data_IF_684702804311
#
_entry.id   IF_684702804311
#
_cell.length_a   1.000
_cell.length_b   1.000
_cell.length_c   1.000
_cell.angle_alpha   90.00
_cell.angle_beta   90.00
_cell.angle_gamma   90.00
#
_symmetry.space_group_name_H-M   'P 1'
#
loop_
_entity.id
_entity.type
_entity.pdbx_description
1 polymer ?
#
# COMPACT_ATOMS: atom_id res chain seq x y z
N UNK A 1 -34.52 -12.71 -8.09
CA UNK A 1 -33.64 -11.27 -8.09
C UNK A 1 -32.16 -12.18 -7.82
N UNK A 2 -31.07 -11.88 -9.26
CA UNK A 2 -29.73 -12.60 -9.53
C UNK A 2 -29.25 -11.95 -8.42
N UNK A 3 -28.16 -12.94 -7.31
CA UNK A 3 -27.54 -12.57 -6.32
C UNK A 3 -26.36 -12.15 -6.58
N UNK A 4 -26.05 -11.10 -6.26
CA UNK A 4 -24.93 -10.34 -6.98
C UNK A 4 -23.42 -10.83 -6.60
N UNK A 5 -22.49 -11.78 -7.45
CA UNK A 5 -21.51 -12.54 -7.29
C UNK A 5 -20.95 -11.71 -6.28
N UNK A 6 -20.41 -11.88 -5.17
CA UNK A 6 -19.06 -11.18 -4.17
C UNK A 6 -18.20 -11.25 -4.89
N UNK A 7 -17.13 -10.14 -5.29
CA UNK A 7 -15.93 -10.01 -5.29
C UNK A 7 -14.90 -10.78 -4.58
N UNK A 8 -14.13 -11.54 -5.81
CA UNK A 8 -12.69 -12.79 -5.03
C UNK A 8 -12.17 -11.78 -4.48
N UNK A 9 -11.64 -10.52 -4.18
CA UNK A 9 -10.99 -9.60 -3.08
C UNK A 9 -11.92 -9.47 -1.78
N UNK A 10 -12.73 -9.19 -2.07
CA UNK A 10 -13.50 -9.75 -0.23
C UNK A 10 -13.90 -10.96 -0.22
N UNK A 11 -13.79 -12.05 -0.89
CA UNK A 11 -14.08 -13.54 -0.14
C UNK A 11 -12.53 -13.70 0.56
N UNK A 12 -11.13 -13.46 -0.38
CA UNK A 12 -10.12 -13.66 0.36
C UNK A 12 -9.53 -13.18 1.38
N UNK A 13 -9.85 -11.18 1.83
CA UNK A 13 -9.85 -10.33 2.43
C UNK A 13 -10.51 -10.93 3.49
N UNK A 14 -11.82 -11.32 3.26
CA UNK A 14 -12.67 -11.93 4.27
C UNK A 14 -11.76 -12.74 5.59
N UNK A 15 -11.45 -14.32 4.62
CA UNK A 15 -10.39 -15.21 5.40
C UNK A 15 -9.03 -14.46 6.09
N UNK A 16 -8.28 -13.53 5.05
CA UNK A 16 -7.31 -12.71 5.66
C UNK A 16 -7.69 -12.48 7.11
N UNK A 17 -8.48 -11.61 7.34
CA UNK A 17 -9.25 -11.20 8.77
C UNK A 17 -9.71 -12.15 9.49
N UNK A 18 -10.28 -13.07 9.06
CA UNK A 18 -10.64 -14.31 10.01
C UNK A 18 -9.14 -15.36 11.08
N UNK A 19 -7.91 -14.96 9.70
CA UNK A 19 -6.62 -15.39 10.43
C UNK A 19 -6.41 -14.42 11.21
N UNK A 20 -6.23 -13.04 10.86
CA UNK A 20 -5.70 -12.01 12.22
C UNK A 20 -6.26 -12.20 13.32
N UNK A 21 -7.80 -11.60 13.43
CA UNK A 21 -8.58 -11.74 14.51
C UNK A 21 -8.20 -13.08 14.93
N UNK A 22 -7.69 -14.08 14.85
CA UNK A 22 -6.91 -15.56 15.39
C UNK A 22 -6.12 -15.24 16.01
N UNK A 23 -5.22 -14.64 15.33
CA UNK A 23 -3.44 -14.88 15.67
C UNK A 23 -3.82 -13.32 16.95
N UNK A 24 -4.42 -12.37 17.03
CA UNK A 24 -4.68 -11.72 17.74
C UNK A 24 -4.94 -11.81 19.00
N UNK A 25 -6.46 -12.44 19.21
CA UNK A 25 -7.12 -13.20 20.05
C UNK A 25 -6.61 -14.24 20.69
N UNK A 26 -5.26 -15.09 20.20
CA UNK A 26 -4.05 -15.93 20.63
C UNK A 26 -3.17 -15.46 21.38
N UNK A 27 -2.34 -14.25 20.44
CA UNK A 27 -1.63 -13.31 21.49
C UNK A 27 -1.91 -12.90 22.60
N UNK A 28 -3.54 -12.38 22.82
CA UNK A 28 -3.78 -11.51 23.93
C UNK A 28 -3.88 -12.81 25.08
N UNK A 29 -4.54 -14.05 24.76
CA UNK A 29 -4.21 -15.01 25.88
C UNK A 29 -3.37 -15.50 26.23
N UNK A 30 -2.42 -15.51 24.98
CA UNK A 30 -1.12 -16.07 25.82
C UNK A 30 -0.60 -15.10 26.20
N UNK A 31 -0.07 -13.36 26.08
CA UNK A 31 0.38 -12.67 27.30
C UNK A 31 -0.22 -12.72 28.86
N UNK A 32 -2.10 -13.19 28.72
CA UNK A 32 -2.20 -13.36 29.88
C UNK A 32 -1.67 -15.10 31.04
N UNK A 33 -0.84 -15.42 29.65
CA UNK A 33 -0.28 -17.13 30.13
C UNK A 33 1.10 -16.61 30.14
N UNK A 34 1.65 -15.75 30.50
CA UNK A 34 3.19 -15.72 30.05
C UNK A 34 3.72 -14.84 31.63
N UNK A 35 2.83 -15.23 32.82
CA UNK A 35 3.47 -15.05 34.09
C UNK A 35 3.79 -16.28 34.71
N UNK A 36 2.87 -17.47 33.91
CA UNK A 36 2.42 -18.73 34.33
C UNK A 36 3.62 -19.77 34.09
N UNK A 37 3.91 -21.02 34.92
CA UNK A 37 5.26 -21.64 34.44
C UNK A 37 5.79 -22.09 33.35
N UNK A 38 6.50 -22.23 32.45
CA UNK A 38 6.78 -22.57 31.31
C UNK A 38 6.62 -23.94 30.65
N UNK A 39 6.36 -25.13 31.39
CA UNK A 39 5.93 -26.05 30.93
C UNK A 39 4.66 -26.00 30.96
N UNK A 40 3.65 -25.37 31.54
CA UNK A 40 2.23 -25.35 30.96
C UNK A 40 1.87 -24.83 29.72
N UNK A 41 2.99 -23.62 29.14
CA UNK A 41 2.42 -22.85 27.77
C UNK A 41 2.56 -24.28 26.73
N UNK A 42 3.20 -25.33 26.73
CA UNK A 42 3.76 -26.22 25.84
C UNK A 42 2.46 -27.33 25.54
N UNK A 43 2.62 -27.79 27.07
CA UNK A 43 1.05 -28.71 27.20
C UNK A 43 -0.41 -28.10 26.58
N UNK A 44 -0.40 -26.96 26.92
CA UNK A 44 -1.73 -26.79 26.61
C UNK A 44 -1.75 -25.80 25.67
N UNK A 45 -0.96 -25.39 24.80
CA UNK A 45 -0.90 -24.85 23.29
C UNK A 45 -2.15 -25.09 22.34
N UNK A 46 -1.95 -26.65 22.40
CA UNK A 46 -2.97 -27.10 21.20
C UNK A 46 -4.59 -27.09 22.00
N UNK A 47 -5.19 -26.90 23.57
CA UNK A 47 -6.21 -26.71 23.71
C UNK A 47 -6.12 -25.17 23.90
N UNK A 48 -5.62 -24.17 23.83
CA UNK A 48 -5.93 -23.20 23.89
C UNK A 48 -6.58 -22.79 22.31
N UNK A 49 -5.82 -23.34 21.47
CA UNK A 49 -5.76 -22.75 20.21
C UNK A 49 -7.47 -23.45 19.69
N UNK A 50 -7.93 -24.47 20.35
CA UNK A 50 -9.14 -25.15 20.05
C UNK A 50 -10.14 -24.64 20.94
N UNK A 51 -10.09 -23.51 21.87
CA UNK A 51 -10.95 -22.75 22.77
C UNK A 51 -10.99 -21.44 22.18
N UNK A 52 -9.68 -20.91 21.62
CA UNK A 52 -10.10 -19.91 20.83
C UNK A 52 -10.63 -20.07 18.99
N UNK A 53 -10.41 -21.29 18.52
CA UNK A 53 -11.36 -21.02 17.43
C UNK A 53 -12.33 -21.66 17.38
N UNK A 54 -12.92 -22.50 18.32
CA UNK A 54 -14.06 -22.69 19.13
C UNK A 54 -14.99 -21.61 19.95
N UNK A 55 -14.77 -20.72 19.92
CA UNK A 55 -14.84 -19.26 20.76
C UNK A 55 -15.44 -18.42 19.24
N UNK A 56 -14.51 -17.86 18.83
CA UNK A 56 -14.38 -17.32 17.31
C UNK A 56 -15.42 -18.26 16.68
N UNK A 57 -16.12 -19.57 16.27
CA UNK A 57 -16.44 -20.02 15.76
C UNK A 57 -18.11 -19.85 16.34
N UNK A 58 -18.14 -20.07 17.48
CA UNK A 58 -19.30 -19.94 18.38
C UNK A 58 -20.10 -18.54 18.03
N UNK A 59 -19.49 -17.46 18.79
CA UNK A 59 -19.81 -16.17 18.28
C UNK A 59 -20.18 -15.73 16.67
N UNK A 60 -19.26 -16.52 15.94
CA UNK A 60 -19.68 -16.07 14.77
C UNK A 60 -20.92 -16.89 13.70
N UNK A 61 -20.18 -18.30 13.41
CA UNK A 61 -21.23 -19.18 12.81
C UNK A 61 -22.13 -19.54 13.42
N UNK A 62 -22.48 -19.66 14.88
CA UNK A 62 -23.40 -20.00 15.41
C UNK A 62 -24.51 -19.22 15.45
N UNK A 63 -23.99 -17.52 15.89
CA UNK A 63 -25.06 -17.07 16.20
C UNK A 63 -25.23 -16.11 14.63
N UNK A 64 -24.29 -15.88 13.94
CA UNK A 64 -24.79 -14.58 12.96
C UNK A 64 -24.88 -15.29 11.79
N UNK A 65 -24.66 -16.98 11.24
CA UNK A 65 -24.25 -17.24 9.96
C UNK A 65 -23.38 -16.71 9.10
N UNK A 66 -22.23 -16.76 9.39
CA UNK A 66 -21.44 -15.57 8.64
C UNK A 66 -19.59 -15.77 9.35
N UNK A 67 -18.81 -15.66 9.19
CA UNK A 67 -17.68 -15.91 9.86
C UNK A 67 -17.35 -14.34 10.71
N UNK A 68 -16.07 -13.63 11.30
CA UNK A 68 -16.05 -12.64 11.79
C UNK A 68 -15.44 -11.99 10.46
N UNK A 69 -14.67 -12.36 9.59
CA UNK A 69 -14.32 -11.65 8.18
C UNK A 69 -15.65 -11.13 7.30
N UNK A 70 -16.06 -12.18 7.53
CA UNK A 70 -17.75 -11.84 6.17
C UNK A 70 -18.35 -10.96 7.17
N UNK A 71 -18.67 -11.07 8.27
CA UNK A 71 -19.24 -10.22 9.01
C UNK A 71 -18.66 -8.54 8.35
N UNK A 72 -17.74 -8.51 8.73
CA UNK A 72 -16.79 -7.15 8.89
C UNK A 72 -17.30 -6.65 7.25
N UNK A 73 -17.38 -7.35 6.29
CA UNK A 73 -17.01 -7.07 4.91
C UNK A 73 -18.77 -7.42 4.40
N UNK A 74 -19.65 -7.74 5.45
CA UNK A 74 -21.45 -7.70 5.12
C UNK A 74 -21.74 -8.62 3.99
N UNK A 75 -20.87 -9.48 4.12
CA UNK A 75 -21.31 -11.17 3.62
C UNK A 75 -21.76 -12.18 4.82
N UNK A 76 -22.54 -12.64 4.27
CA UNK A 76 -23.27 -14.20 4.91
C UNK A 76 -23.50 -15.36 4.55
N UNK A 77 -23.93 -16.07 4.64
CA UNK A 77 -24.08 -17.60 4.13
C UNK A 77 -25.83 -17.37 4.39
N UNK A 78 -26.55 -17.63 3.15
CA UNK A 78 -27.85 -17.73 3.86
C UNK A 78 -28.79 -18.93 3.56
N UNK A 79 -28.23 -20.02 3.03
CA UNK A 79 -28.81 -21.58 3.46
C UNK A 79 -27.70 -22.32 4.20
N UNK A 80 -27.58 -21.71 5.49
CA UNK A 80 -26.85 -22.22 6.92
C UNK A 80 -27.83 -23.42 7.55
N UNK A 81 -28.11 -24.83 7.80
CA UNK A 81 -28.57 -25.22 8.18
C UNK A 81 -27.61 -25.60 9.93
N UNK A 82 -28.13 -26.48 10.73
CA UNK A 82 -27.74 -26.69 12.18
C UNK A 82 -26.60 -27.93 11.70
N UNK A 83 -27.27 -28.75 10.52
CA UNK A 83 -25.92 -29.91 9.95
C UNK A 83 -25.17 -29.16 9.57
N UNK A 84 -25.14 -28.67 8.96
CA UNK A 84 -24.05 -27.50 7.86
C UNK A 84 -23.04 -27.31 9.15
N UNK A 85 -23.57 -26.48 10.21
CA UNK A 85 -22.66 -25.73 11.40
C UNK A 85 -22.34 -26.95 12.28
N UNK A 86 -22.54 -28.24 12.64
CA UNK A 86 -22.30 -29.05 13.20
C UNK A 86 -21.04 -29.58 12.37
N UNK A 87 -21.29 -29.65 11.10
CA UNK A 87 -20.15 -30.30 10.32
C UNK A 87 -18.77 -29.25 10.28
N UNK A 88 -19.13 -28.08 10.08
CA UNK A 88 -17.85 -27.39 10.54
C UNK A 88 -17.15 -27.65 11.93
N UNK A 89 -17.96 -27.29 12.91
CA UNK A 89 -17.38 -27.67 14.09
C UNK A 89 -16.97 -28.88 14.40
N UNK A 90 -17.42 -30.28 13.54
CA UNK A 90 -16.14 -31.02 13.67
C UNK A 90 -15.34 -31.04 12.73
N UNK A 91 -15.45 -30.46 11.49
CA UNK A 91 -13.80 -30.00 11.29
C UNK A 91 -12.87 -29.45 11.74
N UNK A 92 -13.61 -28.54 12.44
CA UNK A 92 -12.29 -28.36 13.16
C UNK A 92 -11.76 -28.71 14.79
N UNK A 93 -12.71 -29.48 15.22
CA UNK A 93 -12.16 -30.74 16.16
C UNK A 93 -11.89 -32.07 15.58
N UNK A 94 -11.71 -32.58 14.53
CA UNK A 94 -10.64 -33.20 13.91
C UNK A 94 -9.63 -32.41 13.71
N UNK A 95 -9.25 -30.94 12.92
CA UNK A 95 -7.85 -30.62 13.01
C UNK A 95 -6.87 -30.63 14.37
N UNK A 96 -7.93 -30.55 15.46
CA UNK A 96 -7.28 -30.48 16.96
C UNK A 96 -6.86 -32.08 16.85
N UNK A 97 -7.75 -33.02 17.13
CA UNK A 97 -7.19 -34.30 17.40
C UNK A 97 -6.52 -35.11 16.30
N UNK A 98 -6.08 -34.25 15.23
CA UNK A 98 -4.84 -34.44 13.86
C UNK A 98 -3.65 -34.25 15.22
N UNK A 99 -3.74 -33.27 15.49
CA UNK A 99 -2.35 -32.30 15.62
C UNK A 99 -2.43 -33.03 17.51
N UNK A 100 -3.17 -33.15 18.28
CA UNK A 100 -3.44 -33.90 19.35
C UNK A 100 -2.51 -35.40 19.10
N UNK A 101 -2.67 -36.10 17.95
CA UNK A 101 -2.49 -37.45 18.05
C UNK A 101 -0.95 -37.74 17.58
N UNK A 102 -0.18 -36.38 17.07
CA UNK A 102 1.20 -36.07 16.86
C UNK A 102 1.76 -36.37 17.78
N UNK A 103 1.47 -35.75 19.21
CA UNK A 103 2.55 -35.43 20.16
C UNK A 103 1.99 -36.93 20.94
N UNK A 104 1.29 -37.69 21.19
CA UNK A 104 0.79 -38.65 21.78
C UNK A 104 0.82 -39.97 21.56
N UNK A 105 1.08 -40.54 20.14
CA UNK A 105 1.04 -42.08 19.49
C UNK A 105 2.15 -42.14 19.27
N UNK A 106 2.32 -43.64 20.00
CA UNK A 106 3.46 -44.65 19.82
C UNK A 106 3.37 -45.38 18.51
N UNK A 107 2.32 -45.94 18.09
CA UNK A 107 1.90 -46.96 17.08
C UNK A 107 2.46 -46.02 15.71
N UNK A 108 3.46 -46.61 14.93
CA UNK A 108 4.39 -46.21 14.05
C UNK A 108 2.65 -46.31 12.70
N UNK A 109 1.99 -47.46 12.62
CA UNK A 109 1.34 -47.68 11.24
C UNK A 109 0.16 -46.29 11.67
N UNK A 110 -0.64 -45.80 12.56
CA UNK A 110 -1.71 -45.22 12.80
C UNK A 110 -1.03 -43.31 12.75
N UNK A 111 0.22 -42.86 12.88
CA UNK A 111 1.28 -42.07 12.52
C UNK A 111 1.05 -42.07 10.93
N UNK A 112 1.36 -42.82 10.14
CA UNK A 112 2.00 -42.82 9.12
C UNK A 112 0.27 -42.43 8.21
N UNK A 113 -0.71 -43.50 8.52
CA UNK A 113 -2.22 -42.86 8.16
C UNK A 113 -2.53 -41.89 8.31
N UNK A 114 -2.06 -41.02 9.53
CA UNK A 114 -2.91 -39.95 9.68
C UNK A 114 -1.74 -38.64 9.21
N UNK A 115 -0.47 -38.82 9.19
CA UNK A 115 0.08 -37.89 8.35
C UNK A 115 0.16 -37.87 6.66
N UNK A 116 -0.27 -39.27 6.04
CA UNK A 116 -1.31 -39.56 4.51
C UNK A 116 -2.11 -38.52 4.48
N UNK A 117 -2.88 -39.11 5.50
CA UNK A 117 -4.48 -37.95 5.45
C UNK A 117 -4.34 -36.74 5.59
N UNK A 118 -3.36 -36.04 6.62
CA UNK A 118 -3.10 -34.75 6.50
C UNK A 118 -2.33 -34.21 5.23
N UNK A 119 -1.62 -34.50 4.23
CA UNK A 119 -0.79 -34.37 3.30
C UNK A 119 -2.03 -34.13 1.74
N UNK A 120 -2.93 -35.15 2.00
CA UNK A 120 -4.57 -35.36 1.22
C UNK A 120 -5.22 -33.85 1.43
N UNK A 121 -5.72 -33.36 2.69
CA UNK A 121 -6.25 -32.84 2.92
C UNK A 121 -5.45 -31.20 2.71
N UNK A 122 -4.32 -31.42 2.45
CA UNK A 122 -3.55 -30.14 2.26
C UNK A 122 -3.44 -30.16 0.82
N UNK A 123 -3.42 -31.16 -0.09
CA UNK A 123 -3.40 -31.31 -1.47
C UNK A 123 -4.86 -30.84 -1.90
N UNK A 124 -5.74 -31.19 -1.50
CA UNK A 124 -7.44 -31.25 -1.44
C UNK A 124 -7.73 -28.97 -1.10
N UNK A 125 -7.08 -28.47 -0.57
CA UNK A 125 -6.60 -27.50 -0.11
C UNK A 125 -6.19 -26.58 -1.61
N UNK A 126 -5.24 -27.06 -1.34
CA UNK A 126 -4.03 -26.16 -2.66
C UNK A 126 -4.91 -26.49 -3.91
N UNK A 127 -5.47 -27.80 -4.09
CA UNK A 127 -6.45 -27.78 -5.66
C UNK A 127 -7.44 -27.02 -5.29
N UNK A 128 -8.05 -26.72 -4.66
CA UNK A 128 -9.40 -26.14 -3.98
C UNK A 128 -9.45 -24.44 -3.98
N UNK A 129 -7.91 -23.92 -3.89
CA UNK A 129 -7.34 -22.16 -3.89
C UNK A 129 -7.22 -22.13 -5.60
N UNK A 130 -6.65 -23.59 -5.91
CA UNK A 130 -6.20 -23.06 -7.63
C UNK A 130 -7.65 -23.13 -8.41
N UNK A 131 -8.52 -23.67 -7.82
CA UNK A 131 -9.91 -23.79 -8.64
C UNK A 131 -10.41 -22.34 -8.21
N UNK A 132 -10.19 -21.83 -6.69
CA UNK A 132 -10.85 -20.79 -6.28
C UNK A 132 -10.34 -19.48 -7.37
N UNK A 133 -9.05 -18.93 -7.76
CA UNK A 133 -8.42 -18.29 -8.53
C UNK A 133 -9.01 -17.93 -10.01
N UNK A 134 -9.53 -19.38 -10.45
CA UNK A 134 -9.89 -19.75 -11.80
C UNK A 134 -11.23 -18.89 -11.66
N UNK A 135 -12.24 -19.53 -10.92
CA UNK A 135 -13.95 -19.28 -11.20
C UNK A 135 -14.32 -18.15 -9.80
N UNK A 136 -13.71 -18.04 -8.77
CA UNK A 136 -13.88 -17.11 -8.07
C UNK A 136 -15.40 -17.23 -7.13
N UNK A 137 -15.42 -18.96 -6.84
CA UNK A 137 -16.38 -19.18 -6.00
C UNK A 137 -16.18 -20.44 -5.00
N UNK A 138 -16.52 -20.07 -3.69
CA UNK A 138 -15.76 -21.00 -2.28
C UNK A 138 -14.48 -21.70 -1.98
N UNK A 139 -13.99 -19.99 -1.71
CA UNK A 139 -12.27 -20.61 -1.41
C UNK A 139 -11.96 -21.30 -0.32
N UNK A 140 -13.21 -21.51 0.59
CA UNK A 140 -12.63 -22.74 1.71
C UNK A 140 -13.09 -23.82 0.90
N UNK A 141 -12.16 -25.42 1.75
CA UNK A 141 -12.47 -26.35 1.06
C UNK A 141 -13.78 -26.89 1.39
N UNK A 142 -14.14 -26.56 3.00
CA UNK A 142 -15.50 -26.54 3.75
C UNK A 142 -16.16 -26.12 3.04
N UNK A 143 -16.04 -24.66 2.34
CA UNK A 143 -17.55 -24.39 1.87
C UNK A 143 -17.84 -24.83 0.90
N UNK A 144 -16.77 -25.78 -0.08
CA UNK A 144 -17.04 -26.54 -1.48
C UNK A 144 -18.07 -27.75 -0.94
N UNK A 145 -16.95 -27.95 0.09
CA UNK A 145 -17.75 -29.75 0.79
C UNK A 145 -19.14 -29.63 0.90
N UNK A 146 -19.79 -28.56 1.74
CA UNK A 146 -21.26 -27.99 2.13
C UNK A 146 -22.08 -27.38 1.44
N UNK A 147 -21.11 -27.20 0.24
CA UNK A 147 -21.72 -26.37 -0.95
C UNK A 147 -22.29 -24.92 -0.14
N UNK A 148 -21.96 -24.26 0.63
CA UNK A 148 -22.07 -22.80 0.92
C UNK A 148 -21.42 -21.75 0.02
N UNK A 149 -22.55 -21.00 -0.23
CA UNK A 149 -22.85 -19.84 -1.05
C UNK A 149 -22.56 -18.93 -0.65
N UNK A 150 -21.74 -17.72 -0.78
CA UNK A 150 -21.39 -16.82 0.02
C UNK A 150 -22.46 -15.67 -0.62
N UNK A 151 -23.11 -15.05 -0.04
CA UNK A 151 -24.12 -14.15 -0.87
C UNK A 151 -23.95 -12.42 0.44
N UNK A 152 -24.06 -10.82 -0.56
CA UNK A 152 -24.10 -9.79 0.42
C UNK A 152 -24.91 -10.09 0.92
N UNK A 153 -25.18 -9.17 2.10
CA UNK A 153 -26.02 -8.51 3.24
C UNK A 153 -26.24 -7.10 1.99
N UNK A 154 -27.66 -7.73 1.73
CA UNK A 154 -28.20 -6.65 0.83
C UNK A 154 -28.18 -4.86 1.16
N UNK A 155 -28.50 -4.93 2.47
CA UNK A 155 -28.85 -3.74 3.28
C UNK A 155 -27.46 -3.11 3.53
N UNK A 156 -26.46 -3.96 3.63
CA UNK A 156 -24.85 -3.72 4.35
C UNK A 156 -23.99 -3.30 3.44
N UNK A 157 -24.35 -4.10 2.49
CA UNK A 157 -23.22 -4.03 1.04
C UNK A 157 -23.04 -2.68 0.72
N UNK A 158 -24.04 -2.11 -0.15
CA UNK A 158 -24.15 -0.46 -0.13
C UNK A 158 -23.51 0.67 0.33
N UNK A 159 -23.84 0.10 1.38
CA UNK A 159 -22.77 1.43 2.34
C UNK A 159 -21.41 1.13 2.19
N UNK A 160 -21.13 0.01 2.06
CA UNK A 160 -19.77 -0.64 2.54
C UNK A 160 -18.97 -0.31 1.51
N UNK A 161 -19.66 -0.72 -0.10
CA UNK A 161 -19.31 -0.16 -1.30
C UNK A 161 -18.82 0.99 -1.63
N UNK A 162 -19.79 2.00 -1.23
CA UNK A 162 -19.69 3.72 -1.24
C UNK A 162 -18.28 4.14 -0.51
N UNK A 163 -18.03 3.76 0.78
CA UNK A 163 -17.30 3.90 1.58
C UNK A 163 -15.64 3.46 1.09
N UNK A 164 -15.75 2.34 0.91
CA UNK A 164 -14.09 2.03 0.18
C UNK A 164 -14.03 2.67 -0.87
N UNK A 165 -14.84 3.40 -2.08
CA UNK A 165 -14.34 3.78 -3.15
C UNK A 165 -13.83 5.19 -2.63
N UNK A 166 -14.43 5.99 -1.86
CA UNK A 166 -13.65 7.12 -0.85
C UNK A 166 -12.32 7.08 -0.75
N UNK A 167 -12.42 6.28 0.23
CA UNK A 167 -10.96 5.97 0.79
C UNK A 167 -10.30 5.24 0.36
N UNK A 168 -10.02 4.30 -0.41
CA UNK A 168 -9.10 4.14 -1.76
C UNK A 168 -8.57 5.23 -2.67
N UNK A 169 -9.47 6.20 -2.76
CA UNK A 169 -9.55 7.76 -3.34
C UNK A 169 -8.59 8.44 -2.83
N UNK A 170 -8.73 8.48 -1.69
CA UNK A 170 -8.05 9.57 -0.64
C UNK A 170 -6.73 8.90 -0.79
N UNK A 171 -6.42 8.00 0.07
CA UNK A 171 -4.95 6.96 0.06
C UNK A 171 -4.30 7.42 -1.00
N UNK A 172 -4.89 7.18 -2.16
CA UNK A 172 -3.80 7.32 -3.14
C UNK A 172 -3.46 9.11 -3.74
N UNK A 173 -4.75 9.71 -3.29
CA UNK A 173 -4.05 11.01 -3.46
C UNK A 173 -2.85 11.84 -2.70
N UNK A 174 -3.48 10.92 -0.89
CA UNK A 174 -2.48 11.75 -0.04
C UNK A 174 -0.93 10.73 -0.47
N UNK A 175 -0.93 9.80 -0.71
CA UNK A 175 0.11 9.13 -1.31
C UNK A 175 1.01 9.72 -2.71
N UNK A 176 0.10 10.20 -3.16
CA UNK A 176 0.28 11.06 -4.62
C UNK A 176 1.04 12.41 -4.35
N UNK A 177 0.29 13.51 -2.94
CA UNK A 177 0.89 14.43 -3.06
C UNK A 177 1.90 14.18 -2.20
N UNK A 178 2.27 13.18 -1.45
CA UNK A 178 3.16 12.91 -1.09
C UNK A 178 5.16 13.35 -1.50
N UNK A 179 4.83 12.30 -2.99
CA UNK A 179 5.53 11.84 -3.95
C UNK A 179 6.09 13.81 -4.74
N UNK A 180 4.82 13.86 -4.83
CA UNK A 180 5.36 15.24 -5.35
C UNK A 180 5.36 16.56 -4.44
N UNK A 181 5.28 16.58 -3.45
CA UNK A 181 6.12 17.42 -2.60
C UNK A 181 7.50 17.09 -2.23
N UNK A 182 8.20 15.87 -2.25
CA UNK A 182 9.43 15.67 -2.38
C UNK A 182 10.47 15.89 -3.81
N UNK A 183 9.53 15.62 -5.06
CA UNK A 183 9.89 15.54 -6.71
C UNK A 183 10.14 17.80 -6.96
N UNK A 184 8.93 18.20 -6.48
CA UNK A 184 8.44 19.75 -6.73
C UNK A 184 10.13 20.23 -6.37
N UNK A 185 10.65 20.28 -5.43
CA UNK A 185 12.02 20.93 -5.09
C UNK A 185 13.36 20.63 -6.25
N UNK A 186 13.05 19.08 -6.51
CA UNK A 186 14.09 18.30 -7.59
C UNK A 186 14.15 19.34 -8.95
N UNK A 187 13.00 19.68 -8.78
CA UNK A 187 12.47 20.53 -10.43
C UNK A 187 13.02 22.06 -10.62
N UNK A 188 14.22 21.75 -11.44
CA UNK A 188 14.58 23.51 -11.86
C UNK A 188 13.85 23.93 -12.69
N UNK A 189 12.98 25.30 -12.29
CA UNK A 189 12.12 25.92 -12.46
C UNK A 189 12.46 26.69 -13.81
N UNK A 190 13.65 27.00 -13.67
CA UNK A 190 14.21 27.86 -14.36
C UNK A 190 14.46 27.12 -15.74
N UNK A 191 14.89 25.97 -15.87
CA UNK A 191 15.50 24.89 -16.71
C UNK A 191 14.06 24.69 -17.62
N UNK A 192 13.11 24.69 -16.62
CA UNK A 192 11.65 23.99 -17.62
C UNK A 192 11.24 25.56 -18.46
N UNK A 193 11.22 26.82 -17.84
CA UNK A 193 10.53 27.82 -18.30
C UNK A 193 11.20 28.21 -19.18
N UNK A 194 12.62 28.07 -19.53
CA UNK A 194 13.63 28.24 -20.68
C UNK A 194 13.09 27.19 -21.79
N UNK A 195 13.08 25.74 -21.47
CA UNK A 195 12.60 24.73 -22.54
C UNK A 195 10.71 24.98 -23.21
N UNK A 196 10.11 25.35 -22.20
CA UNK A 196 9.21 25.62 -22.70
C UNK A 196 9.06 27.20 -23.80
N UNK A 197 9.94 27.58 -23.11
CA UNK A 197 10.02 28.99 -24.06
C UNK A 197 10.90 29.05 -25.59
N UNK A 198 11.99 28.03 -26.06
CA UNK A 198 12.19 27.33 -26.73
C UNK A 198 11.51 26.33 -27.60
N UNK A 199 10.72 25.79 -27.08
CA UNK A 199 9.61 25.07 -27.69
C UNK A 199 8.79 25.79 -28.48
N UNK A 200 8.23 27.17 -28.20
CA UNK A 200 7.41 28.16 -28.41
C UNK A 200 7.87 28.57 -30.45
N UNK A 201 7.42 28.33 -31.38
CA UNK A 201 7.51 28.30 -32.65
C UNK A 201 7.53 30.37 -33.02
N UNK A 202 7.31 30.79 -32.23
CA UNK A 202 7.38 32.30 -32.39
C UNK A 202 7.92 32.72 -31.52
N UNK A 203 9.14 32.20 -30.71
CA UNK A 203 10.10 32.63 -29.86
C UNK A 203 11.30 33.91 -30.97
N UNK A 204 11.77 34.62 -30.89
CA UNK A 204 12.75 35.21 -31.86
C UNK A 204 13.74 35.36 -30.21
N UNK A 205 14.94 34.68 -30.81
CA UNK A 205 16.18 35.44 -29.49
C UNK A 205 16.81 36.62 -29.83
N UNK A 206 16.83 37.40 -29.32
CA UNK A 206 17.28 38.45 -29.07
C UNK A 206 18.90 38.51 -29.04
N UNK A 207 19.45 38.59 -29.91
CA UNK A 207 21.37 38.01 -29.85
C UNK A 207 21.71 39.58 -29.76
N UNK A 208 21.67 39.98 -28.46
CA UNK A 208 22.48 41.55 -28.26
C UNK A 208 23.74 41.30 -27.66
N UNK A 209 25.01 40.46 -28.04
CA UNK A 209 26.29 40.68 -27.74
C UNK A 209 27.22 42.22 -27.87
N UNK A 210 27.02 42.25 -26.74
CA UNK A 210 27.63 44.16 -26.52
C UNK A 210 28.81 43.86 -25.87
N UNK A 211 30.25 44.31 -26.56
CA UNK A 211 31.55 43.99 -25.95
C UNK A 211 32.02 45.36 -24.96
N UNK A 212 31.32 45.87 -24.85
CA UNK A 212 31.52 47.21 -23.87
C UNK A 212 31.15 46.44 -22.38
N UNK A 213 32.04 46.94 -21.66
CA UNK A 213 32.16 46.26 -20.11
C UNK A 213 30.65 47.00 -19.14
N UNK A 214 30.34 46.78 -18.49
CA UNK A 214 29.18 47.84 -17.95
C UNK A 214 29.31 48.91 -17.32
N UNK A 215 29.50 50.09 -17.17
CA UNK A 215 29.03 50.97 -16.30
C UNK A 215 28.28 50.74 -15.07
N UNK A 216 28.58 50.61 -13.92
CA UNK A 216 27.99 51.05 -12.39
C UNK A 216 27.71 51.84 -12.13
N UNK A 217 26.33 51.73 -12.58
CA UNK A 217 25.18 53.53 -12.19
C UNK A 217 24.15 53.01 -11.33
N UNK A 218 24.13 54.27 -9.91
CA UNK A 218 23.77 53.85 -9.04
C UNK A 218 22.19 53.76 -8.75
N UNK A 219 21.79 53.22 -9.97
CA UNK A 219 19.90 52.74 -10.00
C UNK A 219 20.24 51.73 -11.02
N UNK A 220 21.07 50.52 -11.18
CA UNK A 220 21.11 49.07 -11.54
C UNK A 220 21.02 48.07 -10.58
N UNK A 221 19.93 47.64 -10.62
CA UNK A 221 19.13 46.48 -10.19
C UNK A 221 19.58 45.06 -11.01
N UNK A 222 19.80 44.12 -9.85
CA UNK A 222 20.60 42.73 -10.12
C UNK A 222 18.81 42.07 -10.88
N UNK A 223 18.83 41.64 -12.08
CA UNK A 223 17.83 40.78 -12.88
C UNK A 223 17.05 39.93 -12.18
N UNK A 224 17.92 39.13 -11.06
CA UNK A 224 17.17 38.08 -10.51
C UNK A 224 16.69 38.64 -8.73
N UNK A 225 17.26 39.08 -8.01
CA UNK A 225 16.95 39.89 -7.25
C UNK A 225 16.21 40.93 -7.04
N UNK A 226 16.10 42.10 -7.84
CA UNK A 226 15.47 42.92 -7.97
C UNK A 226 16.34 43.96 -6.58
N UNK A 227 17.48 43.70 -5.95
CA UNK A 227 17.79 44.65 -5.31
C UNK A 227 19.30 44.85 -5.87
N UNK A 228 20.00 46.20 -4.89
CA UNK A 228 21.52 46.60 -5.40
C UNK A 228 22.22 45.27 -5.59
N UNK A 229 23.46 45.72 -6.75
CA UNK A 229 24.03 44.37 -7.04
C UNK A 229 25.01 44.14 -5.77
N UNK A 230 25.01 42.92 -5.30
CA UNK A 230 25.97 42.90 -3.75
C UNK A 230 27.20 42.29 -4.58
N UNK A 231 28.46 42.67 -4.78
CA UNK A 231 29.62 42.07 -5.46
C UNK A 231 29.01 42.08 -7.21
N UNK A 232 29.45 43.17 -7.75
CA UNK A 232 28.60 43.28 -9.22
C UNK A 232 29.29 42.25 -10.07
N UNK A 233 28.76 41.61 -10.81
CA UNK A 233 29.55 40.37 -11.83
C UNK A 233 28.16 40.59 -13.02
N UNK A 234 28.85 40.13 -14.05
CA UNK A 234 28.35 40.31 -15.53
C UNK A 234 28.52 39.23 -15.86
N UNK A 235 27.82 38.64 -17.04
CA UNK A 235 27.88 37.18 -18.08
C UNK A 235 28.32 37.67 -19.22
N UNK A 236 28.77 38.23 -20.11
CA UNK A 236 29.25 39.19 -21.14
C UNK A 236 27.88 40.19 -21.82
N UNK A 237 27.09 40.31 -20.86
CA UNK A 237 25.42 41.00 -21.48
C UNK A 237 25.98 42.14 -20.44
N UNK A 238 25.04 43.32 -20.91
CA UNK A 238 24.88 44.61 -19.89
C UNK A 238 24.58 44.91 -18.96
N UNK A 239 24.17 43.24 -18.40
CA UNK A 239 23.11 43.34 -17.51
C UNK A 239 23.79 42.60 -15.82
N UNK A 240 24.19 43.73 -14.86
CA UNK A 240 24.72 43.59 -13.63
C UNK A 240 24.18 42.80 -12.55
N UNK A 241 24.38 41.47 -12.51
CA UNK A 241 24.20 40.54 -11.08
C UNK A 241 24.90 40.55 -9.74
N UNK A 242 24.21 40.20 -8.71
CA UNK A 242 25.14 39.70 -7.78
C UNK A 242 25.88 38.67 -7.76
N UNK A 243 26.77 38.72 -7.29
CA UNK A 243 27.89 37.28 -7.66
C UNK A 243 27.22 36.11 -7.11
N UNK A 244 26.63 36.13 -6.12
CA UNK A 244 25.92 34.72 -5.55
C UNK A 244 24.82 34.55 -6.60
N UNK A 245 23.84 34.98 -6.82
CA UNK A 245 22.47 35.16 -7.62
C UNK A 245 23.55 34.62 -8.85
N UNK A 246 24.18 35.03 -9.76
CA UNK A 246 24.73 34.70 -11.17
C UNK A 246 25.08 33.15 -10.57
N UNK A 247 26.54 33.04 -9.81
CA UNK A 247 27.19 31.98 -9.75
C UNK A 247 26.32 30.74 -9.55
N UNK A 248 25.45 30.82 -7.97
CA UNK A 248 24.15 30.09 -8.31
C UNK A 248 23.20 29.50 -9.27
N UNK A 249 22.68 30.06 -10.17
CA UNK A 249 22.23 29.99 -11.38
C UNK A 249 23.11 29.39 -11.90
N UNK A 250 24.10 29.59 -12.78
CA UNK A 250 25.24 28.80 -12.97
C UNK A 250 25.38 27.43 -12.61
N UNK A 251 25.48 27.30 -11.79
CA UNK A 251 25.49 25.88 -10.66
C UNK A 251 24.69 25.54 -10.60
N UNK A 252 23.46 25.70 -11.05
CA UNK A 252 21.85 25.08 -11.16
C UNK A 252 21.56 24.69 -12.26
N UNK A 253 22.31 25.60 -13.53
CA UNK A 253 21.88 25.55 -15.26
C UNK A 253 23.14 25.50 -15.48
N UNK A 254 23.74 24.78 -16.34
CA UNK A 254 24.55 24.77 -16.79
C UNK A 254 24.41 25.61 -18.43
N UNK A 255 23.93 25.92 -19.12
CA UNK A 255 23.80 26.96 -19.69
C UNK A 255 22.48 28.15 -19.48
N UNK A 256 22.71 28.29 -18.10
CA UNK A 256 21.61 30.00 -17.41
C UNK A 256 21.85 30.90 -18.99
N UNK A 257 20.45 31.36 -18.96
CA UNK A 257 20.64 32.53 -19.91
C UNK A 257 19.60 33.95 -18.94
N UNK A 258 19.82 35.07 -19.40
CA UNK A 258 20.01 35.82 -18.42
C UNK A 258 18.55 36.37 -19.02
N UNK A 259 17.56 36.50 -17.90
CA UNK A 259 16.27 36.82 -17.97
C UNK A 259 15.67 38.18 -18.97
N UNK A 260 16.76 38.98 -18.83
CA UNK A 260 16.67 40.09 -19.60
C UNK A 260 16.74 40.45 -21.05
N UNK A 261 18.01 39.87 -21.49
CA UNK A 261 18.46 39.73 -22.60
C UNK A 261 18.83 37.91 -23.47
N UNK A 262 18.46 37.24 -22.27
CA UNK A 262 18.39 35.79 -22.95
C UNK A 262 19.37 35.43 -23.86
N UNK A 263 20.64 36.11 -23.41
CA UNK A 263 22.60 35.70 -23.75
C UNK A 263 22.41 34.60 -22.58
N UNK A 264 22.95 33.77 -23.17
CA UNK A 264 24.17 32.63 -22.96
C UNK A 264 25.16 32.48 -23.16
N UNK A 265 26.06 32.48 -22.34
CA UNK A 265 27.65 32.77 -22.28
C UNK A 265 27.93 31.05 -22.63
N UNK A 266 28.81 30.70 -23.23
CA UNK A 266 29.17 29.53 -23.75
C UNK A 266 30.32 28.86 -22.70
N UNK A 267 30.54 29.18 -22.02
CA UNK A 267 31.74 29.86 -20.80
C UNK A 267 30.81 30.36 -19.31
N UNK A 268 31.23 29.50 -18.75
CA UNK A 268 30.75 30.70 -17.21
C UNK A 268 31.64 31.05 -16.62
N UNK A 269 31.93 32.53 -17.85
CA UNK A 269 32.53 33.57 -17.31
C UNK A 269 31.76 34.48 -16.01
N UNK A 270 32.38 35.26 -15.22
CA UNK A 270 32.08 35.83 -14.08
C UNK A 270 32.79 36.45 -13.77
N UNK A 271 32.60 37.73 -14.57
CA UNK A 271 33.60 38.79 -14.58
C UNK A 271 33.15 40.10 -13.84
N UNK A 272 34.08 40.35 -12.57
CA UNK A 272 33.83 41.53 -11.86
C UNK A 272 33.32 42.85 -12.17
N UNK A 273 32.74 43.76 -12.63
CA UNK A 273 32.64 45.23 -12.50
C UNK A 273 33.21 46.04 -11.97
N UNK A 274 34.12 46.52 -12.31
CA UNK A 274 35.17 47.38 -11.49
C UNK A 274 34.68 48.51 -11.78
#
# INVERSE_FOLDING_TARGET
MSEVPVLRVNQMNAIYFDNEIYKLFLEHMQACWKHLQPNYTILFGNELNLVVKGTILWYSIWKCNSTFGQKLLCMSYPGMTRIKKIFISIGLFMEYLMEKSQTSTDNTFLYINMVLLRNIIYFCRFVNISIFLRNGLKPRLMERILCLNLSYNTSKSMQRQYTSQYTTRELLWDSFIEILVYILPLINYHKIKRSVRHLNPFYKKLLVANTKAPLLTANMKCPHCNGFPVLPHHMNCMHVFCYTCLKGNQMADTKYECPICHYCSESNVCEKVT
#
